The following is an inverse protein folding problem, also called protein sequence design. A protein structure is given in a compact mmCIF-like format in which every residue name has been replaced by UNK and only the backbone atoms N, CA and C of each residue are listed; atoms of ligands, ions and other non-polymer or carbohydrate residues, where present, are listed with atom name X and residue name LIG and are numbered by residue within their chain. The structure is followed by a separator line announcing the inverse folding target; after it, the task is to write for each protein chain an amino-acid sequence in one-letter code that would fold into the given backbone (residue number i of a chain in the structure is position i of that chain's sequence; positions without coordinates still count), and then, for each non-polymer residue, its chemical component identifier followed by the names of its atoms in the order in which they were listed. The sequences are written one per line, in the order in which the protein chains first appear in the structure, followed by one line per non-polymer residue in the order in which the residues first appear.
data_IF_433006845882
#
_entry.id   IF_433006845882
#
_cell.length_a   1.000
_cell.length_b   1.000
_cell.length_c   1.000
_cell.angle_alpha   90.00
_cell.angle_beta   90.00
_cell.angle_gamma   90.00
#
_symmetry.space_group_name_H-M   'P 1'
#
loop_
_entity.id
_entity.type
_entity.pdbx_description
1 polymer ?
#
# COMPACT_ATOMS: atom_id res chain seq x y z
N UNK A 1 10.77 1.89 0.83
CA UNK A 1 10.65 1.36 0.18
C UNK A 1 11.06 -0.34 0.66
N UNK A 2 12.06 -0.75 -0.11
CA UNK A 2 12.43 -2.39 -0.23
C UNK A 2 12.35 -2.39 1.33
N UNK A 3 13.03 -2.35 2.10
CA UNK A 3 13.94 -1.92 3.51
C UNK A 3 12.38 -2.34 4.55
N UNK A 4 11.25 -1.45 4.27
CA UNK A 4 9.70 -1.45 4.58
C UNK A 4 9.14 -2.40 4.52
N UNK A 5 9.13 -2.58 3.34
CA UNK A 5 8.55 -3.67 3.06
C UNK A 5 8.88 -5.01 3.12
N UNK A 6 9.80 -5.29 3.59
CA UNK A 6 10.84 -6.59 4.52
C UNK A 6 10.23 -6.39 5.82
N UNK A 7 10.45 -5.55 6.11
CA UNK A 7 10.58 -4.95 7.88
C UNK A 7 8.96 -5.27 8.48
N UNK A 8 7.59 -4.74 7.58
CA UNK A 8 6.29 -4.58 8.02
C UNK A 8 5.97 -5.51 7.41
N UNK A 9 6.09 -6.23 6.39
CA UNK A 9 5.38 -7.23 5.15
C UNK A 9 6.15 -8.39 5.21
N UNK A 10 7.62 -8.64 4.98
CA UNK A 10 8.02 -9.91 5.16
C UNK A 10 8.14 -10.04 3.51
N UNK A 11 7.75 -9.18 2.56
CA UNK A 11 7.66 -8.94 1.38
C UNK A 11 9.32 -8.78 0.75
N UNK A 12 9.65 -9.52 -0.59
CA UNK A 12 10.71 -9.76 -1.20
C UNK A 12 10.22 -9.01 -2.15
N UNK A 13 10.85 -8.02 -2.95
CA UNK A 13 10.58 -7.73 -4.34
C UNK A 13 11.77 -8.82 -5.57
N UNK A 14 10.79 -9.21 -6.23
CA UNK A 14 11.18 -10.28 -7.25
C UNK A 14 11.29 -9.57 -9.08
N UNK A 15 10.78 -7.97 -9.32
CA UNK A 15 10.42 -7.00 -9.91
C UNK A 15 10.49 -5.51 -9.68
N UNK A 16 10.83 -5.28 -10.60
CA UNK A 16 10.38 -3.75 -10.44
C UNK A 16 9.79 -2.96 -10.25
N UNK A 17 9.24 -2.11 -9.05
CA UNK A 17 7.81 -1.96 -8.56
C UNK A 17 7.78 -0.50 -9.11
N UNK A 18 6.23 -0.36 -9.94
CA UNK A 18 5.61 0.98 -10.66
C UNK A 18 5.40 1.95 -9.85
N UNK A 19 5.75 3.04 -10.32
CA UNK A 19 5.21 4.07 -9.84
C UNK A 19 3.85 4.40 -9.90
N UNK A 20 2.78 3.77 -9.00
CA UNK A 20 1.68 4.29 -9.39
C UNK A 20 0.89 5.73 -9.29
N UNK A 21 1.43 6.54 -8.26
CA UNK A 21 1.67 8.15 -8.28
C UNK A 21 2.23 8.26 -6.47
N UNK A 22 2.50 9.92 -6.75
CA UNK A 22 2.81 10.71 -5.70
C UNK A 22 1.48 11.31 -4.80
N UNK A 23 1.17 11.56 -3.77
CA UNK A 23 -0.38 11.84 -3.18
C UNK A 23 0.19 12.78 -2.12
N UNK A 24 -0.30 14.15 -2.46
CA UNK A 24 -0.17 15.09 -1.26
C UNK A 24 -1.09 14.93 0.25
N UNK A 25 -0.40 14.61 0.90
CA UNK A 25 -0.86 13.98 1.89
C UNK A 25 -1.46 15.26 3.50
N UNK A 26 -2.01 16.88 2.93
CA UNK A 26 -2.15 17.58 3.81
C UNK A 26 -2.96 17.36 5.61
N UNK A 27 -3.84 15.90 5.22
CA UNK A 27 -4.26 15.68 6.95
C UNK A 27 -3.38 15.51 7.41
N UNK A 28 -2.11 14.59 7.41
CA UNK A 28 -0.89 14.94 8.38
C UNK A 28 -0.11 15.98 8.13
N UNK A 29 0.45 16.20 7.41
CA UNK A 29 1.07 17.47 6.93
C UNK A 29 0.79 18.54 6.23
N UNK A 30 1.60 19.44 5.89
CA UNK A 30 1.53 20.43 4.91
C UNK A 30 2.64 19.79 3.99
N UNK A 31 3.22 19.11 4.25
CA UNK A 31 4.62 18.33 3.24
C UNK A 31 5.06 17.44 2.67
N UNK A 32 3.69 16.71 3.45
CA UNK A 32 3.69 15.29 3.31
C UNK A 32 3.18 14.26 2.40
N UNK A 33 3.89 13.54 1.35
CA UNK A 33 3.20 13.17 0.67
C UNK A 33 3.35 11.67 0.78
N UNK A 34 2.67 10.60 0.37
CA UNK A 34 2.53 9.46 -0.12
C UNK A 34 2.87 8.82 -1.15
N UNK A 35 4.07 8.15 -1.76
CA UNK A 35 4.47 7.55 -2.87
C UNK A 35 3.70 6.15 -2.62
N UNK A 36 3.02 5.42 -3.65
CA UNK A 36 2.27 4.22 -4.07
C UNK A 36 2.97 3.68 -5.57
N UNK A 37 3.50 2.57 -4.79
CA UNK A 37 4.49 1.40 -5.52
C UNK A 37 3.05 0.33 -6.11
N UNK A 38 2.63 0.10 -6.95
CA UNK A 38 2.48 -1.03 -7.64
C UNK A 38 3.44 -2.15 -7.71
N UNK A 39 3.31 -3.49 -6.57
CA UNK A 39 4.48 -4.72 -6.68
C UNK A 39 3.64 -5.62 -7.36
N UNK A 40 3.90 -6.80 -8.59
CA UNK A 40 3.05 -7.22 -8.86
C UNK A 40 3.74 -9.08 -8.92
N UNK A 41 5.26 -8.61 -9.21
CA UNK A 41 6.16 -10.02 -8.42
C UNK A 41 6.98 -9.67 -7.01
N UNK A 42 6.55 -10.44 -6.36
CA UNK A 42 7.08 -10.63 -5.20
C UNK A 42 7.11 -11.86 -4.10
N UNK A 43 7.55 -12.01 -3.15
CA UNK A 43 7.62 -13.55 -2.48
C UNK A 43 7.13 -12.74 -1.38
N UNK A 44 6.72 -14.27 -0.32
CA UNK A 44 6.46 -13.59 1.12
C UNK A 44 6.73 -15.16 1.44
N UNK A 45 7.51 -15.42 2.44
CA UNK A 45 7.91 -16.80 2.82
C UNK A 45 6.68 -17.13 3.97
N UNK A 46 6.43 -16.23 4.79
CA UNK A 46 5.45 -16.28 5.78
C UNK A 46 5.25 -14.89 6.35
N UNK A 47 3.78 -14.55 7.37
CA UNK A 47 3.42 -13.29 7.80
C UNK A 47 4.70 -13.16 8.93
N UNK A 48 5.09 -11.64 8.65
CA UNK A 48 5.39 -11.12 9.66
C UNK A 48 5.16 -11.31 11.48
N UNK A 49 5.86 -11.45 12.39
CA UNK A 49 5.54 -11.14 13.80
C UNK A 49 5.18 -9.68 13.94
N UNK A 50 3.80 -9.73 14.38
CA UNK A 50 3.00 -8.79 14.92
C UNK A 50 4.28 -7.85 15.90
N UNK A 51 4.35 -6.37 15.39
CA UNK A 51 5.29 -5.63 16.16
C UNK A 51 4.62 -4.19 17.01
N UNK A 52 5.62 -2.91 17.69
CA UNK A 52 4.49 -1.79 17.93
C UNK A 52 4.11 -1.47 16.79
N UNK A 53 4.05 -1.29 15.47
CA UNK A 53 4.10 -0.79 14.32
C UNK A 53 2.52 -1.27 13.59
N UNK A 54 2.72 -2.58 13.60
CA UNK A 54 1.42 -3.23 12.66
C UNK A 54 1.47 -4.19 13.67
N UNK A 55 0.07 -4.48 14.32
CA UNK A 55 -0.72 -5.52 14.90
C UNK A 55 -0.82 -7.35 14.19
N UNK A 56 -1.13 -6.65 12.88
CA UNK A 56 -1.57 -7.89 11.66
C UNK A 56 -1.36 -6.81 10.36
N UNK A 57 -1.42 -8.22 9.58
CA UNK A 57 -1.46 -8.11 7.92
C UNK A 57 -1.79 -9.52 7.70
N UNK A 58 -2.10 -9.37 6.06
CA UNK A 58 -3.09 -10.13 5.36
C UNK A 58 -3.05 -10.13 3.84
N UNK A 59 -3.16 -11.41 3.17
CA UNK A 59 -3.90 -11.08 1.82
C UNK A 59 -5.32 -11.05 1.52
N UNK A 60 -5.91 -9.86 0.51
CA UNK A 60 -7.27 -10.04 0.74
C UNK A 60 -7.69 -9.91 -0.54
N UNK A 61 -8.93 -10.87 -0.65
CA UNK A 61 -10.02 -10.45 -2.28
C UNK A 61 -9.59 -9.15 -2.17
N UNK A 62 -9.76 -8.90 -3.99
CA UNK A 62 -10.00 -7.36 -4.04
C UNK A 62 -11.75 -7.15 -3.63
N UNK A 63 -12.17 -7.74 -3.73
CA UNK A 63 -13.40 -7.37 -3.57
C UNK A 63 -14.16 -7.62 -2.48
N UNK A 64 -13.17 -8.20 -1.26
CA UNK A 64 -13.54 -8.23 0.20
C UNK A 64 -12.43 -7.61 0.81
N UNK A 65 -12.09 -6.15 0.97
CA UNK A 65 -11.17 -5.69 1.67
C UNK A 65 -11.63 -5.00 3.30
N UNK A 66 -10.98 -5.58 4.40
CA UNK A 66 -11.88 -5.23 5.58
C UNK A 66 -12.40 -3.88 6.11
N UNK A 67 -13.31 -3.99 6.30
CA UNK A 67 -14.24 -2.88 6.56
C UNK A 67 -13.45 -1.53 6.67
N UNK A 68 -12.72 -2.12 7.82
CA UNK A 68 -11.78 -0.80 8.46
C UNK A 68 -10.77 -0.31 8.02
N UNK A 69 -10.50 -1.37 6.51
CA UNK A 69 -9.36 -0.12 5.51
C UNK A 69 -9.82 1.30 4.83
N UNK A 70 -8.98 2.14 5.49
CA UNK A 70 -9.06 3.33 5.05
C UNK A 70 -9.10 3.69 3.62
N UNK A 71 -9.88 5.01 3.73
CA UNK A 71 -10.59 5.81 2.22
C UNK A 71 -9.87 5.76 1.33
N UNK A 72 -7.97 6.31 1.92
CA UNK A 72 -7.24 6.64 1.03
C UNK A 72 -6.73 5.32 0.29
N UNK A 73 -6.42 4.25 1.06
CA UNK A 73 -6.07 3.25 0.80
C UNK A 73 -6.89 2.19 -0.61
N UNK A 74 -8.40 2.20 0.02
CA UNK A 74 -9.41 1.41 -1.10
C UNK A 74 -9.81 2.75 -2.21
N UNK A 75 -9.31 3.95 -2.39
CA UNK A 75 -9.38 4.99 -3.60
C UNK A 75 -7.54 4.14 -4.56
N UNK A 76 -6.85 3.81 -3.84
CA UNK A 76 -5.51 3.78 -4.54
C UNK A 76 -5.76 1.98 -5.06
N UNK A 77 -6.14 1.44 -4.20
CA UNK A 77 -7.01 -0.25 -4.79
C UNK A 77 -7.93 -0.17 -6.46
N UNK A 78 -8.89 1.06 -5.56
CA UNK A 78 -10.09 1.14 -7.01
C UNK A 78 -9.51 1.47 -8.14
N UNK A 79 -8.28 2.05 -8.26
CA UNK A 79 -7.81 3.07 -9.49
C UNK A 79 -6.88 2.28 -10.44
N UNK A 80 -5.78 1.46 -9.37
CA UNK A 80 -5.11 -0.15 -10.14
C UNK A 80 -5.92 -0.65 -10.84
N UNK A 81 -7.04 -1.23 -9.87
CA UNK A 81 -8.00 -2.25 -10.21
C UNK A 81 -8.78 -2.03 -11.65
N UNK A 82 -9.57 -1.05 -11.28
CA UNK A 82 -10.47 -0.49 -12.28
C UNK A 82 -10.03 0.40 -13.22
N UNK A 83 -9.34 0.89 -13.07
CA UNK A 83 -8.34 1.83 -14.05
C UNK A 83 -8.48 3.57 -14.11
N UNK A 84 -9.17 3.75 -12.87
CA UNK A 84 -9.58 5.11 -12.57
C UNK A 84 -8.46 6.23 -12.86
N UNK A 85 -8.23 7.32 -13.36
CA UNK A 85 -7.19 8.01 -13.08
C UNK A 85 -6.76 8.56 -11.53
N UNK A 86 -5.91 8.44 -11.09
CA UNK A 86 -5.33 9.60 -9.90
C UNK A 86 -5.87 10.53 -9.52
N UNK A 87 -6.58 10.89 -8.40
CA UNK A 87 -6.47 11.91 -7.69
C UNK A 87 -4.77 12.55 -7.26
N UNK A 88 -4.34 13.93 -7.43
CA UNK A 88 -3.48 14.45 -6.56
C UNK A 88 -3.34 14.09 -5.17
N UNK A 89 -4.51 13.99 -3.92
CA UNK A 89 -4.19 14.02 -2.72
C UNK A 89 -4.84 12.95 -2.44
N UNK A 90 -3.86 12.89 -0.97
CA UNK A 90 -4.45 11.54 -0.46
C UNK A 90 -5.45 11.88 0.46
N UNK A 91 -6.13 11.09 0.69
CA UNK A 91 -7.74 11.70 0.99
C UNK A 91 -8.67 10.26 2.11
#
# INVERSE_FOLDING_TARGET
MQRELAEEGRIELLGEPDLHGLFFNSHVSRRDHVAVYLVRNFKQDRLPEPNHEIVACGFFEMAALPAETTRGTRLRISEVIEGREPIATWR
#
